data_IF_806765593312
#
_entry.id   IF_806765593312
#
_cell.length_a   1.000
_cell.length_b   1.000
_cell.length_c   1.000
_cell.angle_alpha   90.00
_cell.angle_beta   90.00
_cell.angle_gamma   90.00
#
_symmetry.space_group_name_H-M   'P 1'
#
loop_
_entity.id
_entity.type
_entity.pdbx_description
1 polymer ?
#
# COMPACT_ATOMS: atom_id res chain seq x y z
N UNK A 1 3.35 0.07 -14.25
CA UNK A 1 2.44 0.28 -12.57
C UNK A 1 3.77 -0.60 -11.41
N UNK A 2 4.37 0.93 -10.90
CA UNK A 2 5.13 -0.55 -9.51
C UNK A 2 3.83 -0.67 -8.97
N UNK A 3 3.96 -1.88 -8.47
CA UNK A 3 3.30 -2.22 -7.65
C UNK A 3 4.08 -3.04 -6.37
N UNK A 4 4.83 -2.53 -5.38
CA UNK A 4 4.67 -2.99 -4.30
C UNK A 4 4.32 -4.23 -3.26
N UNK A 5 4.70 -5.39 -2.61
CA UNK A 5 4.15 -5.96 -1.81
C UNK A 5 4.66 -5.65 -0.29
N UNK A 6 3.63 -5.06 0.42
CA UNK A 6 4.13 -4.87 1.46
C UNK A 6 3.89 -5.76 3.05
N UNK A 7 5.16 -5.84 3.56
CA UNK A 7 5.37 -6.67 4.61
C UNK A 7 5.81 -5.96 6.57
N UNK A 8 5.07 -6.03 7.20
CA UNK A 8 5.56 -5.58 8.56
C UNK A 8 4.62 -5.12 9.63
N UNK A 9 5.05 -4.54 10.37
CA UNK A 9 4.03 -3.83 11.20
C UNK A 9 4.84 -2.70 12.50
N UNK A 10 4.54 -1.63 12.13
CA UNK A 10 5.10 -0.72 13.41
C UNK A 10 4.03 -0.18 14.09
N UNK A 11 4.20 0.94 15.45
CA UNK A 11 3.16 1.39 16.25
C UNK A 11 3.77 2.87 16.13
N UNK A 12 2.75 3.48 15.97
CA UNK A 12 3.13 4.59 15.41
C UNK A 12 2.24 5.51 16.94
N UNK A 13 2.94 6.70 17.78
CA UNK A 13 2.54 6.95 19.12
C UNK A 13 1.10 7.68 18.72
N UNK A 14 0.90 8.52 17.47
CA UNK A 14 -0.12 9.57 16.90
C UNK A 14 -1.32 8.90 16.47
N UNK A 15 -1.01 7.54 15.43
CA UNK A 15 -2.08 6.94 14.43
C UNK A 15 -2.07 5.46 15.39
N UNK A 16 -1.05 5.11 16.19
CA UNK A 16 -1.72 3.54 16.77
C UNK A 16 -0.71 2.66 16.03
N UNK A 17 -1.51 1.24 16.10
CA UNK A 17 -0.80 0.23 15.28
C UNK A 17 -0.98 -0.05 13.78
N UNK A 18 -0.22 -0.38 12.85
CA UNK A 18 -0.36 -0.29 11.53
C UNK A 18 0.29 -1.90 11.32
N UNK A 19 -0.54 -2.68 9.82
CA UNK A 19 0.05 -4.04 9.78
C UNK A 19 -0.05 -3.78 8.27
N UNK A 20 0.77 -4.33 7.16
CA UNK A 20 0.62 -4.81 6.00
C UNK A 20 0.97 -6.64 5.89
N UNK A 21 0.60 -7.13 5.04
CA UNK A 21 0.55 -8.87 4.54
C UNK A 21 0.45 -8.26 3.11
N UNK A 22 1.02 -10.14 2.99
CA UNK A 22 0.47 -10.13 1.42
C UNK A 22 0.19 -11.43 0.90
N UNK A 23 -0.65 -11.33 0.00
CA UNK A 23 -1.06 -13.05 -0.97
C UNK A 23 -0.14 -13.01 -2.13
N UNK A 24 0.43 -13.96 -2.61
CA UNK A 24 1.12 -14.07 -3.60
C UNK A 24 1.07 -15.64 -4.09
N UNK A 25 1.23 -15.84 -5.66
CA UNK A 25 1.50 -16.88 -6.09
C UNK A 25 3.03 -17.54 -6.49
N UNK A 26 3.80 -18.40 -6.70
CA UNK A 26 4.63 -18.73 -7.31
C UNK A 26 4.39 -19.48 -8.66
N UNK A 27 5.38 -19.55 -9.58
CA UNK A 27 4.46 -20.26 -11.14
C UNK A 27 5.66 -21.14 -11.72
N UNK A 28 5.64 -22.06 -12.25
CA UNK A 28 7.16 -22.31 -13.28
C UNK A 28 6.88 -21.87 -14.15
N UNK A 29 8.42 -21.34 -14.02
CA UNK A 29 9.09 -20.46 -15.39
C UNK A 29 8.90 -21.01 -16.66
N UNK A 30 8.09 -22.24 -17.03
CA UNK A 30 8.04 -23.37 -18.57
C UNK A 30 7.49 -24.26 -18.39
N UNK A 31 6.57 -24.93 -18.88
CA UNK A 31 5.83 -26.34 -18.71
C UNK A 31 6.43 -27.42 -18.94
N UNK A 32 6.18 -28.37 -18.39
CA UNK A 32 6.58 -29.64 -18.16
C UNK A 32 7.74 -29.55 -17.36
N UNK A 33 7.40 -29.08 -16.58
CA UNK A 33 8.93 -29.35 -15.22
C UNK A 33 9.20 -30.64 -14.71
N UNK A 34 10.44 -30.99 -14.50
CA UNK A 34 10.56 -32.42 -14.01
C UNK A 34 11.81 -32.24 -12.52
N UNK A 35 11.58 -32.74 -11.94
CA UNK A 35 13.20 -32.77 -10.91
C UNK A 35 14.10 -34.18 -11.57
N UNK A 36 13.26 -35.36 -12.55
CA UNK A 36 14.00 -36.39 -12.29
C UNK A 36 13.43 -37.55 -11.61
N UNK A 37 14.63 -38.89 -11.30
CA UNK A 37 14.13 -39.80 -10.89
C UNK A 37 14.46 -40.25 -9.45
N UNK A 38 12.96 -40.10 -8.65
CA UNK A 38 13.58 -40.08 -7.16
C UNK A 38 14.00 -38.99 -6.55
N UNK A 39 13.38 -37.80 -6.73
CA UNK A 39 14.12 -36.42 -6.16
C UNK A 39 14.08 -36.27 -4.89
N UNK A 40 14.79 -35.72 -4.25
CA UNK A 40 14.83 -35.71 -2.89
C UNK A 40 14.99 -33.94 -2.42
N UNK A 41 14.15 -33.15 -1.79
CA UNK A 41 14.91 -31.87 -1.43
C UNK A 41 15.90 -31.51 -0.15
N UNK A 42 16.26 -30.58 -0.67
CA UNK A 42 17.64 -30.71 0.39
C UNK A 42 17.34 -28.90 1.14
N UNK A 43 16.62 -27.97 0.54
CA UNK A 43 16.18 -26.82 1.18
C UNK A 43 14.91 -26.04 0.11
N UNK A 44 14.31 -25.31 0.26
CA UNK A 44 13.58 -24.25 -0.30
C UNK A 44 13.38 -23.05 0.38
N UNK A 45 13.53 -22.18 -0.17
CA UNK A 45 14.21 -20.62 -0.12
C UNK A 45 13.24 -19.38 -0.75
N UNK A 46 12.65 -18.68 -0.27
CA UNK A 46 12.00 -17.61 -0.75
C UNK A 46 12.78 -16.32 -1.38
N UNK A 47 13.16 -15.92 -2.08
CA UNK A 47 14.34 -14.40 -1.73
C UNK A 47 12.72 -13.67 -2.64
N UNK A 48 13.04 -11.93 -1.91
CA UNK A 48 12.50 -11.37 -1.83
C UNK A 48 13.14 -9.70 -2.58
N UNK A 49 13.31 -9.28 -3.13
CA UNK A 49 14.22 -8.02 -3.69
C UNK A 49 13.39 -6.80 -2.95
N UNK A 50 14.33 -6.74 -1.79
CA UNK A 50 13.79 -5.09 -0.74
C UNK A 50 13.97 -3.86 -1.01
N UNK A 51 13.61 -2.70 -1.20
CA UNK A 51 13.01 -1.82 -2.51
C UNK A 51 13.19 -0.64 -0.87
N UNK A 52 12.26 -0.61 -0.10
CA UNK A 52 12.67 0.60 0.55
C UNK A 52 11.71 -0.16 2.05
N UNK A 53 11.45 0.65 3.10
CA UNK A 53 10.93 -0.06 4.31
C UNK A 53 10.13 1.72 4.67
N UNK A 54 9.29 1.92 6.17
CA UNK A 54 8.79 2.75 6.32
C UNK A 54 8.66 2.41 8.18
N UNK A 55 9.54 3.21 9.06
CA UNK A 55 9.16 2.72 10.08
C UNK A 55 10.51 2.83 10.96
N UNK A 56 10.68 1.85 11.72
CA UNK A 56 11.81 1.86 12.86
C UNK A 56 12.89 0.55 12.26
N UNK A 57 13.59 0.52 11.75
CA UNK A 57 15.22 -0.39 10.99
C UNK A 57 15.77 -0.88 12.29
N UNK A 58 15.89 -0.46 13.66
CA UNK A 58 16.53 -0.85 14.65
C UNK A 58 16.16 -1.65 15.22
N UNK A 59 14.55 -2.26 15.22
CA UNK A 59 14.22 -3.06 15.93
C UNK A 59 14.30 -4.39 14.80
N UNK A 60 14.12 -5.31 15.49
CA UNK A 60 14.33 -7.05 14.43
C UNK A 60 11.83 -7.11 14.59
N UNK A 61 11.98 -7.72 13.64
CA UNK A 61 10.34 -8.14 13.91
C UNK A 61 10.40 -9.15 13.23
N UNK A 62 9.05 -10.17 12.69
CA UNK A 62 9.29 -11.82 12.93
C UNK A 62 8.18 -11.68 11.73
N UNK A 63 8.38 -12.39 10.97
CA UNK A 63 7.00 -12.33 9.70
C UNK A 63 6.81 -14.61 9.79
N UNK A 64 5.70 -14.72 9.36
CA UNK A 64 5.18 -16.23 8.80
C UNK A 64 4.59 -15.83 7.51
N UNK A 65 5.14 -17.40 7.05
CA UNK A 65 4.67 -17.46 5.66
C UNK A 65 3.98 -18.45 5.89
N UNK A 66 2.29 -18.73 5.77
CA UNK A 66 1.20 -19.96 5.10
C UNK A 66 1.45 -20.39 3.93
N UNK A 67 1.45 -21.47 4.01
CA UNK A 67 0.55 -22.09 2.41
C UNK A 67 -0.99 -21.83 2.71
N UNK A 68 -1.74 -21.04 1.56
CA UNK A 68 -3.37 -20.93 1.65
C UNK A 68 -3.66 -22.28 0.76
N UNK A 69 -4.90 -21.88 1.47
CA UNK A 69 -5.73 -23.64 0.56
C UNK A 69 -6.85 -22.95 -0.42
N UNK A 70 -7.08 -21.75 -0.39
CA UNK A 70 -8.12 -20.92 -1.05
C UNK A 70 -7.49 -20.81 -2.40
N UNK A 71 -7.89 -20.75 -3.40
CA UNK A 71 -6.76 -20.06 -5.15
C UNK A 71 -7.31 -18.16 -4.79
N UNK A 72 -6.44 -18.07 -5.62
CA UNK A 72 -6.49 -16.36 -5.99
C UNK A 72 -6.59 -16.51 -7.75
N UNK A 73 -6.61 -15.36 -8.23
CA UNK A 73 -7.38 -15.40 -9.72
C UNK A 73 -6.72 -13.93 -10.38
N UNK A 74 -5.99 -13.74 -10.84
CA UNK A 74 -5.23 -12.57 -11.34
C UNK A 74 -6.80 -11.36 -12.06
N UNK A 75 -7.86 -11.98 -12.63
CA UNK A 75 -8.32 -10.91 -12.94
C UNK A 75 -10.02 -10.94 -11.93
N UNK A 76 -9.45 -11.46 -10.56
CA UNK A 76 -10.89 -10.87 -9.89
C UNK A 76 -10.08 -10.02 -9.18
N UNK A 77 -11.28 -9.49 -8.57
CA UNK A 77 -11.09 -7.94 -7.92
C UNK A 77 -11.12 -8.41 -6.23
N UNK A 78 -10.13 -8.10 -5.32
CA UNK A 78 -9.42 -8.19 -4.03
C UNK A 78 -9.87 -6.50 -3.08
N UNK A 79 -10.10 -6.53 -1.86
CA UNK A 79 -9.57 -5.87 -1.16
C UNK A 79 -8.90 -5.68 -0.38
N UNK A 80 -8.04 -4.64 0.12
CA UNK A 80 -7.29 -5.04 1.57
C UNK A 80 -7.62 -5.37 2.77
N UNK A 81 -8.85 -5.21 3.10
CA UNK A 81 -9.20 -5.53 4.21
C UNK A 81 -10.01 -7.34 4.63
N UNK A 82 -9.40 -8.04 2.47
CA UNK A 82 -10.02 -9.33 2.95
C UNK A 82 -10.07 -10.52 4.10
N UNK A 83 -10.70 -11.32 3.90
CA UNK A 83 -10.77 -11.70 5.77
C UNK A 83 -9.69 -13.46 5.20
N UNK A 84 -8.50 -12.59 6.04
CA UNK A 84 -7.16 -13.76 5.62
C UNK A 84 -7.67 -15.66 6.19
N UNK A 85 -8.37 -15.54 6.90
CA UNK A 85 -8.79 -16.73 7.66
C UNK A 85 -9.97 -17.79 6.79
N UNK A 86 -10.34 -17.64 5.49
CA UNK A 86 -11.24 -18.05 4.89
C UNK A 86 -10.04 -18.67 3.76
N UNK A 87 -8.56 -18.30 3.84
CA UNK A 87 -7.20 -18.58 2.98
C UNK A 87 -6.33 -19.64 3.30
N UNK A 88 -6.32 -19.33 4.62
CA UNK A 88 -5.77 -20.24 5.58
C UNK A 88 -5.89 -20.90 7.25
N UNK A 89 -7.46 -21.42 6.78
CA UNK A 89 -8.33 -22.44 7.88
C UNK A 89 -7.32 -23.24 8.66
N UNK A 90 -6.70 -23.84 7.91
CA UNK A 90 -5.96 -25.04 8.54
C UNK A 90 -4.86 -24.25 9.68
N UNK A 91 -3.92 -22.88 9.48
CA UNK A 91 -3.04 -22.26 9.62
C UNK A 91 -1.38 -22.83 9.42
N UNK A 92 -1.84 -23.32 8.44
CA UNK A 92 -0.45 -24.38 7.99
C UNK A 92 0.84 -22.90 7.62
N UNK A 93 1.51 -22.67 8.30
CA UNK A 93 2.99 -22.34 8.50
C UNK A 93 3.80 -23.06 7.85
N UNK A 94 4.42 -22.37 7.04
CA UNK A 94 5.39 -23.17 6.31
C UNK A 94 6.99 -21.92 6.69
N UNK A 95 7.18 -21.09 7.16
CA UNK A 95 7.92 -20.90 7.47
C UNK A 95 7.83 -19.42 8.64
N UNK A 96 8.73 -19.41 9.38
CA UNK A 96 8.71 -18.17 10.49
C UNK A 96 9.79 -17.54 10.20
N UNK A 97 10.38 -16.19 10.11
CA UNK A 97 11.68 -15.84 9.86
C UNK A 97 11.46 -14.44 10.54
N UNK A 98 12.51 -14.00 11.57
CA UNK A 98 12.79 -13.05 12.37
C UNK A 98 14.34 -12.52 11.02
N UNK A 99 13.92 -10.43 11.20
CA UNK A 99 14.57 -10.15 10.60
C UNK A 99 15.03 -8.44 10.91
N UNK A 100 16.04 -8.30 10.79
CA UNK A 100 16.25 -7.18 11.43
C UNK A 100 16.08 -6.01 9.90
N UNK A 101 15.59 -4.95 9.91
CA UNK A 101 15.51 -4.13 8.25
C UNK A 101 16.68 -3.55 8.37
N UNK A 102 16.91 -3.21 7.43
CA UNK A 102 18.40 -2.36 6.54
C UNK A 102 18.37 -2.02 6.35
N UNK A 103 18.46 -0.31 6.17
CA UNK A 103 17.94 0.57 5.25
C UNK A 103 18.93 0.00 3.42
N UNK A 104 19.62 -0.65 3.39
CA UNK A 104 20.84 -0.57 2.35
C UNK A 104 20.42 -2.31 1.89
N UNK A 105 19.88 -2.92 2.73
CA UNK A 105 19.40 -4.59 2.06
C UNK A 105 19.05 -4.61 0.60
N UNK A 106 19.65 -5.79 0.01
CA UNK A 106 19.31 -6.10 -1.87
C UNK A 106 18.16 -7.02 -1.33
N UNK A 107 17.73 -7.71 -0.27
CA UNK A 107 16.82 -9.10 -0.70
C UNK A 107 17.11 -9.82 0.80
N UNK A 108 15.53 -9.92 0.97
CA UNK A 108 14.99 -10.76 2.08
C UNK A 108 15.20 -11.89 1.92
N UNK A 109 15.68 -13.03 2.73
CA UNK A 109 15.97 -14.84 2.33
C UNK A 109 15.08 -15.34 3.40
N UNK A 110 14.02 -16.15 2.83
CA UNK A 110 13.33 -17.16 3.98
C UNK A 110 13.20 -18.08 3.45
N UNK A 111 13.99 -19.32 4.50
CA UNK A 111 13.93 -20.73 4.29
C UNK A 111 12.71 -21.15 5.00
N UNK A 112 11.95 -22.22 3.71
CA UNK A 112 10.95 -22.77 4.28
C UNK A 112 10.76 -23.95 4.89
N UNK A 113 9.63 -24.10 5.13
CA UNK A 113 10.15 -25.67 6.24
C UNK A 113 10.57 -27.03 4.88
N UNK A 114 11.44 -28.09 5.96
CA UNK A 114 11.53 -29.17 4.82
C UNK A 114 10.58 -30.69 4.28
N UNK A 115 9.37 -29.94 5.19
CA UNK A 115 8.26 -30.64 4.66
C UNK A 115 7.39 -30.10 3.63
N UNK A 116 7.78 -28.71 3.37
CA UNK A 116 6.76 -27.91 2.65
C UNK A 116 7.87 -28.28 1.18
N UNK A 117 9.40 -28.52 1.16
CA UNK A 117 9.83 -28.74 0.32
C UNK A 117 9.71 -30.29 -0.16
N UNK A 118 9.71 -30.97 0.63
CA UNK A 118 9.20 -32.50 0.29
C UNK A 118 7.87 -32.48 -0.56
N UNK A 119 7.25 -31.84 -0.25
CA UNK A 119 6.08 -31.64 -0.67
C UNK A 119 6.29 -31.26 -2.10
N UNK A 120 6.81 -30.25 -2.43
CA UNK A 120 6.96 -29.69 -3.51
C UNK A 120 7.37 -30.56 -4.94
N UNK A 121 8.79 -31.18 -3.77
CA UNK A 121 10.07 -31.77 -4.66
C UNK A 121 9.09 -33.08 -5.16
N UNK A 122 8.48 -33.73 -4.78
CA UNK A 122 7.10 -34.83 -4.63
C UNK A 122 5.97 -34.48 -6.03
N UNK A 123 6.16 -33.30 -6.84
CA UNK A 123 4.79 -32.94 -7.30
C UNK A 123 4.76 -33.85 -8.67
N UNK A 124 3.75 -34.28 -9.01
CA UNK A 124 3.75 -35.15 -10.01
C UNK A 124 3.62 -34.60 -11.62
N UNK A 125 4.27 -35.35 -12.73
CA UNK A 125 4.45 -35.02 -13.91
C UNK A 125 2.83 -34.10 -14.45
N UNK A 126 1.79 -34.13 -13.76
CA UNK A 126 0.80 -33.91 -14.42
C UNK A 126 0.57 -32.42 -13.74
N UNK A 127 0.78 -32.28 -12.23
CA UNK A 127 0.83 -30.83 -11.60
C UNK A 127 2.04 -30.26 -11.83
N UNK A 128 3.25 -30.55 -13.23
CA UNK A 128 4.36 -29.54 -12.96
C UNK A 128 4.02 -29.42 -14.64
N UNK A 129 3.20 -29.87 -14.96
CA UNK A 129 2.86 -29.98 -16.84
C UNK A 129 2.86 -28.39 -17.03
N UNK A 130 1.53 -27.66 -16.45
CA UNK A 130 1.25 -26.27 -16.81
C UNK A 130 1.48 -25.51 -15.42
N UNK A 131 0.80 -24.41 -15.65
CA UNK A 131 0.62 -23.42 -14.12
C UNK A 131 -0.50 -23.58 -13.67
N UNK A 132 -1.74 -24.04 -14.60
CA UNK A 132 -3.42 -24.35 -14.01
C UNK A 132 -3.64 -25.37 -13.16
N UNK A 133 -2.45 -26.64 -13.55
CA UNK A 133 -1.98 -27.66 -12.71
C UNK A 133 -1.30 -27.19 -11.61
N UNK A 134 -0.29 -26.80 -11.74
CA UNK A 134 0.13 -26.24 -10.59
C UNK A 134 -0.34 -25.80 -9.54
N UNK A 135 -1.28 -24.58 -9.90
CA UNK A 135 -2.25 -23.27 -8.92
C UNK A 135 -2.81 -24.46 -8.02
N UNK A 136 -3.59 -25.28 -9.08
CA UNK A 136 -4.21 -26.41 -8.39
C UNK A 136 -3.46 -27.02 -7.53
N UNK A 137 -2.29 -27.65 -7.52
CA UNK A 137 -1.25 -28.32 -6.39
C UNK A 137 -1.04 -27.43 -5.76
N UNK A 138 -0.52 -26.26 -5.86
CA UNK A 138 0.08 -25.08 -4.79
C UNK A 138 -0.86 -24.03 -5.27
N UNK A 139 -1.50 -23.25 -4.26
CA UNK A 139 -2.81 -22.17 -4.55
C UNK A 139 -1.54 -20.44 -4.36
N UNK A 140 -0.93 -20.91 -3.43
CA UNK A 140 0.04 -19.38 -3.06
C UNK A 140 0.53 -19.61 -1.76
N UNK A 141 0.71 -17.85 -1.41
CA UNK A 141 1.56 -17.83 0.16
C UNK A 141 0.74 -16.50 0.30
N UNK A 142 0.49 -16.70 1.74
CA UNK A 142 0.57 -15.72 2.44
C UNK A 142 1.44 -15.09 3.60
N UNK A 143 2.43 -13.67 3.12
CA UNK A 143 3.20 -13.23 3.87
C UNK A 143 2.44 -12.65 4.93
N UNK A 144 2.72 -12.94 6.32
CA UNK A 144 1.82 -11.88 7.70
C UNK A 144 3.14 -11.26 8.79
N UNK A 145 2.65 -10.78 9.16
CA UNK A 145 3.38 -10.11 10.69
C UNK A 145 3.06 -11.27 11.59
N UNK A 146 4.38 -11.67 12.41
CA UNK A 146 4.05 -12.68 13.49
C UNK A 146 2.99 -11.93 14.90
N UNK A 147 1.90 -12.25 15.18
CA UNK A 147 1.29 -11.60 16.29
C UNK A 147 1.70 -11.18 17.34
N UNK A 148 2.69 -11.29 18.12
CA UNK A 148 3.22 -11.23 19.51
C UNK A 148 5.06 -10.55 19.12
N UNK A 149 5.21 -10.19 18.03
CA UNK A 149 6.96 -9.46 18.22
C UNK A 149 6.66 -8.13 18.20
N UNK A 150 8.07 -7.88 18.20
CA UNK A 150 8.21 -6.14 18.02
C UNK A 150 7.56 -5.46 16.60
N UNK A 151 6.90 -4.72 16.86
CA UNK A 151 6.13 -3.63 15.79
C UNK A 151 7.53 -2.26 14.94
N UNK A 152 8.32 -2.98 14.22
CA UNK A 152 9.20 -2.68 13.57
C UNK A 152 9.16 -1.42 12.53
N UNK A 153 8.67 -2.07 11.44
CA UNK A 153 8.47 -0.65 9.79
C UNK A 153 7.94 -1.84 8.92
N UNK A 154 7.38 -1.54 7.76
CA UNK A 154 6.72 -1.74 6.71
C UNK A 154 7.76 -1.80 6.04
N UNK A 155 8.29 -3.59 5.30
CA UNK A 155 9.49 -3.30 4.03
C UNK A 155 8.64 -3.42 2.74
N UNK A 156 9.05 -3.08 2.00
CA UNK A 156 8.64 -2.74 0.37
C UNK A 156 8.94 -3.85 -0.43
N UNK A 157 8.50 -5.20 -0.79
CA UNK A 157 8.84 -5.90 -1.93
C UNK A 157 8.70 -5.86 -3.48
N UNK A 158 9.49 -5.83 -4.25
CA UNK A 158 9.26 -5.97 -5.72
C UNK A 158 9.32 -7.28 -6.20
N UNK A 159 7.92 -8.16 -6.05
CA UNK A 159 7.98 -9.14 -6.62
C UNK A 159 8.13 -9.77 -7.97
N UNK A 160 7.96 -8.73 -8.52
CA UNK A 160 8.36 -8.29 -10.19
C UNK A 160 9.77 -8.37 -10.55
N UNK A 161 10.49 -8.07 -10.05
CA UNK A 161 11.90 -8.01 -9.82
C UNK A 161 12.53 -9.86 -10.00
N UNK A 162 13.46 -9.98 -11.46
CA UNK A 162 14.31 -11.23 -11.46
C UNK A 162 14.53 -11.20 -9.92
N UNK A 163 15.21 -10.90 -8.89
CA UNK A 163 15.83 -11.13 -7.58
C UNK A 163 14.60 -11.97 -6.64
N UNK A 164 13.49 -11.39 -6.79
CA UNK A 164 12.21 -12.19 -6.12
C UNK A 164 11.82 -13.70 -6.81
N UNK A 165 12.20 -14.36 -6.28
CA UNK A 165 11.88 -16.15 -6.51
C UNK A 165 11.75 -16.85 -5.73
N UNK A 166 11.14 -18.08 -5.40
CA UNK A 166 11.91 -18.94 -4.65
C UNK A 166 12.25 -20.44 -5.41
N UNK A 167 13.54 -20.53 -4.77
CA UNK A 167 14.59 -21.62 -5.08
C UNK A 167 14.24 -23.08 -4.53
N UNK A 168 14.14 -24.35 -5.21
CA UNK A 168 14.23 -25.68 -4.47
C UNK A 168 15.67 -26.07 -4.81
N UNK A 169 16.30 -26.84 -3.75
CA UNK A 169 17.91 -27.36 -4.11
C UNK A 169 17.45 -28.46 -3.62
N UNK A 170 18.05 -29.48 -4.47
CA UNK A 170 17.18 -30.83 -4.62
C UNK A 170 18.97 -31.76 -4.84
N UNK A 171 18.42 -32.93 -5.02
CA UNK A 171 19.68 -34.37 -5.13
C UNK A 171 18.21 -35.30 -6.12
N UNK A 172 19.47 -36.12 -7.16
CA UNK A 172 18.44 -37.40 -7.57
C UNK A 172 19.37 -38.51 -7.82
N UNK A 173 18.55 -39.65 -8.18
CA UNK A 173 19.20 -40.61 -8.71
C UNK A 173 20.78 -40.24 -9.70
N UNK A 174 20.37 -39.07 -10.35
CA UNK A 174 21.83 -38.80 -11.64
C UNK A 174 22.47 -37.63 -11.14
N UNK A 175 22.06 -37.00 -10.52
CA UNK A 175 22.55 -35.54 -9.99
C UNK A 175 22.37 -34.79 -8.79
N UNK A 176 23.49 -34.31 -8.26
CA UNK A 176 23.75 -33.83 -6.66
C UNK A 176 23.41 -32.27 -6.83
N UNK A 177 23.14 -31.37 -5.95
CA UNK A 177 23.33 -30.09 -6.44
C UNK A 177 22.49 -29.22 -7.44
N UNK A 178 21.67 -29.90 -7.53
CA UNK A 178 20.40 -29.12 -8.47
C UNK A 178 19.71 -28.07 -7.73
N UNK A 179 19.39 -27.18 -8.71
CA UNK A 179 18.21 -26.32 -8.61
C UNK A 179 17.42 -25.92 -9.58
N UNK A 180 16.06 -25.45 -8.64
CA UNK A 180 14.53 -25.13 -9.91
C UNK A 180 14.36 -23.72 -9.16
N UNK A 181 13.95 -22.50 -10.10
CA UNK A 181 13.52 -21.72 -9.75
C UNK A 181 12.03 -21.11 -10.23
N UNK A 182 11.58 -21.37 -9.45
CA UNK A 182 10.17 -21.02 -9.18
C UNK A 182 9.99 -19.17 -9.14
N UNK A 183 9.07 -18.57 -10.31
CA UNK A 183 9.27 -17.18 -10.50
C UNK A 183 7.78 -16.47 -9.75
N UNK A 184 8.10 -15.35 -9.53
CA UNK A 184 6.93 -14.11 -9.48
C UNK A 184 7.40 -13.47 -10.50
N UNK A 185 6.12 -13.67 -11.01
CA UNK A 185 5.83 -12.83 -12.48
C UNK A 185 4.52 -12.09 -12.85
N UNK A 186 4.22 -10.97 -13.60
CA UNK A 186 3.01 -10.57 -14.00
C UNK A 186 2.12 -11.42 -14.06
N UNK A 187 1.79 -12.70 -14.37
CA UNK A 187 0.81 -13.76 -14.09
C UNK A 187 0.62 -13.78 -13.20
N UNK A 188 0.91 -13.89 -11.94
CA UNK A 188 0.92 -14.36 -10.45
C UNK A 188 -0.27 -13.13 -9.92
N UNK A 189 -1.16 -13.65 -9.24
CA UNK A 189 -2.16 -12.81 -8.54
C UNK A 189 -1.43 -12.33 -7.44
N UNK A 190 -1.65 -10.74 -6.81
CA UNK A 190 -0.70 -10.31 -5.99
C UNK A 190 -1.96 -9.05 -5.00
N UNK A 191 -2.15 -9.40 -3.95
CA UNK A 191 -2.79 -8.52 -3.14
C UNK A 191 -2.56 -8.28 -2.11
N UNK A 192 -2.27 -6.78 -1.47
CA UNK A 192 -1.82 -6.29 -0.33
C UNK A 192 -2.99 -6.00 0.37
N UNK A 193 -3.12 -6.71 1.64
CA UNK A 193 -3.37 -6.45 2.56
C UNK A 193 -3.53 -5.75 4.41
N UNK A 194 -3.56 -5.06 4.43
CA UNK A 194 -4.10 -4.11 5.43
C UNK A 194 -4.86 -3.96 6.87
N UNK A 195 -4.09 -3.91 7.92
CA UNK A 195 -5.30 -3.69 8.92
C UNK A 195 -4.60 -2.56 9.83
N UNK A 196 -5.48 -1.39 10.74
CA UNK A 196 -4.91 -0.53 11.59
C UNK A 196 -5.91 -0.33 12.80
N UNK A 197 -5.27 -0.36 13.75
CA UNK A 197 -5.56 -0.31 15.15
C UNK A 197 -5.70 1.74 15.96
N UNK A 198 -6.69 2.03 15.45
CA UNK A 198 -6.39 3.18 16.32
C UNK A 198 -7.37 3.26 17.67
N UNK A 199 -7.70 2.71 18.13
CA UNK A 199 -8.35 2.09 19.55
C UNK A 199 -7.86 3.06 20.47
N UNK A 200 -6.22 2.85 20.00
CA UNK A 200 -5.43 3.30 21.66
C UNK A 200 -4.27 4.87 20.79
N UNK A 201 -4.91 5.49 19.64
CA UNK A 201 -4.11 6.24 18.96
C UNK A 201 -4.25 7.70 19.43
N UNK A 202 -3.71 8.76 19.61
CA UNK A 202 -4.07 9.75 20.18
C UNK A 202 -5.03 10.42 19.16
N UNK A 203 -5.87 9.90 17.93
CA UNK A 203 -6.30 10.66 16.88
C UNK A 203 -7.55 10.12 17.08
N UNK A 204 -8.06 8.86 17.92
CA UNK A 204 -9.15 8.53 17.94
C UNK A 204 -10.39 9.60 17.57
N UNK A 205 -10.53 10.36 18.38
CA UNK A 205 -11.65 11.58 18.67
C UNK A 205 -11.51 12.32 17.17
N UNK A 206 -10.81 12.57 16.37
CA UNK A 206 -10.69 13.26 15.06
C UNK A 206 -10.89 12.35 14.01
N UNK A 207 -11.26 11.14 14.23
CA UNK A 207 -11.69 10.30 13.23
C UNK A 207 -13.47 9.92 12.90
N UNK A 208 -13.52 10.30 11.84
CA UNK A 208 -15.14 10.50 11.50
C UNK A 208 -15.86 11.38 12.20
N UNK A 209 -15.02 12.51 12.53
CA UNK A 209 -15.55 13.93 13.21
C UNK A 209 -15.92 14.96 11.73
N UNK A 210 -16.78 15.35 11.92
CA UNK A 210 -17.69 16.59 11.10
C UNK A 210 -17.47 17.84 11.80
N UNK A 211 -17.43 17.47 13.10
CA UNK A 211 -18.27 18.92 13.68
C UNK A 211 -17.33 19.55 14.73
N UNK A 212 -16.01 18.65 14.85
CA UNK A 212 -14.76 19.56 16.15
C UNK A 212 -13.82 19.68 15.98
N UNK A 213 -12.62 19.40 16.13
CA UNK A 213 -11.40 19.97 15.73
C UNK A 213 -10.50 19.85 14.45
N UNK A 214 -10.71 20.84 13.57
CA UNK A 214 -10.49 20.71 12.45
C UNK A 214 -8.57 21.28 12.31
N UNK A 215 -8.03 21.63 13.56
CA UNK A 215 -7.11 22.07 13.90
C UNK A 215 -5.40 21.60 13.15
N UNK A 216 -6.04 19.99 13.51
CA UNK A 216 -5.11 18.98 12.80
C UNK A 216 -5.59 17.97 12.36
N UNK A 217 -5.28 17.51 10.50
CA UNK A 217 -6.16 16.38 10.05
C UNK A 217 -5.14 15.28 10.15
N UNK A 218 -5.56 14.02 9.92
CA UNK A 218 -4.41 13.36 9.66
C UNK A 218 -5.22 12.25 8.29
N UNK A 219 -3.57 11.67 7.47
CA UNK A 219 -3.96 10.93 6.51
C UNK A 219 -3.32 9.63 6.61
N UNK A 220 -3.31 8.93 5.89
CA UNK A 220 -2.05 7.40 6.09
C UNK A 220 -2.95 6.61 5.18
N UNK A 221 -1.67 6.31 3.92
CA UNK A 221 -1.79 5.28 3.22
C UNK A 221 -2.33 4.05 3.92
N UNK A 222 -2.11 2.91 3.12
CA UNK A 222 -2.91 1.26 3.40
C UNK A 222 -4.03 1.29 3.76
N UNK A 223 -4.86 2.01 2.52
CA UNK A 223 -5.80 1.91 2.71
C UNK A 223 -6.65 2.74 4.04
N UNK A 224 -5.95 3.19 4.94
CA UNK A 224 -5.92 4.46 5.97
C UNK A 224 -6.86 5.53 6.07
N UNK A 225 -6.53 6.56 7.08
CA UNK A 225 -7.19 7.60 6.67
C UNK A 225 -7.42 8.55 5.35
N UNK A 226 -8.44 9.05 5.23
CA UNK A 226 -8.16 10.48 4.35
C UNK A 226 -9.09 11.27 4.63
N UNK A 227 -9.14 12.70 4.05
CA UNK A 227 -9.59 14.12 4.21
C UNK A 227 -10.29 14.69 3.71
N UNK A 228 -12.20 14.84 4.23
CA UNK A 228 -12.98 15.74 3.15
C UNK A 228 -12.84 16.56 3.68
N UNK A 229 -13.08 17.42 2.29
CA UNK A 229 -12.69 19.17 2.12
C UNK A 229 -14.00 19.52 1.98
N UNK A 230 -14.26 20.36 2.54
CA UNK A 230 -16.08 21.18 1.59
C UNK A 230 -15.03 22.62 1.86
N UNK A 231 -16.27 23.13 1.04
CA UNK A 231 -16.12 24.70 0.69
C UNK A 231 -17.42 25.77 0.86
N UNK A 232 -17.89 25.54 2.05
CA UNK A 232 -19.10 26.14 2.15
C UNK A 232 -18.97 27.55 1.95
N UNK A 233 -18.62 28.42 1.77
CA UNK A 233 -18.51 29.79 1.60
C UNK A 233 -18.12 30.33 0.03
N UNK A 234 -17.67 29.01 -0.79
CA UNK A 234 -17.89 29.55 -2.04
C UNK A 234 -19.02 30.09 -2.61
N UNK A 235 -20.13 29.66 -2.29
CA UNK A 235 -22.06 29.78 -1.80
C UNK A 235 -21.81 31.77 -1.97
N UNK A 236 -20.90 32.31 -2.08
CA UNK A 236 -20.99 33.67 -0.82
C UNK A 236 -20.87 34.39 -2.47
N UNK A 237 -20.08 33.36 -3.68
CA UNK A 237 -19.71 33.98 -4.71
C UNK A 237 -21.05 34.39 -6.00
N UNK A 238 -21.98 33.45 -5.11
CA UNK A 238 -22.99 33.63 -6.48
C UNK A 238 -23.91 34.97 -6.66
N UNK A 239 -23.76 35.93 -6.04
CA UNK A 239 -24.65 36.80 -5.64
C UNK A 239 -23.40 37.84 -6.57
N UNK A 240 -22.12 37.99 -6.90
CA UNK A 240 -21.51 38.70 -8.00
C UNK A 240 -21.36 38.72 -8.83
N UNK A 241 -21.25 40.13 -10.03
CA UNK A 241 -21.52 39.95 -10.89
C UNK A 241 -20.38 39.47 -12.01
N UNK A 242 -20.39 38.44 -12.64
CA UNK A 242 -19.60 38.08 -13.49
C UNK A 242 -17.71 37.57 -12.96
N UNK A 243 -18.02 36.89 -12.01
CA UNK A 243 -16.34 36.74 -11.24
C UNK A 243 -15.48 35.79 -12.15
N UNK A 244 -14.51 36.23 -12.79
CA UNK A 244 -13.74 35.37 -13.53
C UNK A 244 -12.53 34.90 -12.66
N UNK A 245 -12.35 34.04 -12.15
CA UNK A 245 -11.01 32.96 -11.49
C UNK A 245 -9.85 32.92 -12.54
N UNK A 246 -8.78 33.54 -11.57
CA UNK A 246 -7.86 33.86 -12.47
C UNK A 246 -6.73 32.37 -12.16
N UNK A 247 -6.85 32.17 -10.75
CA UNK A 247 -6.58 30.81 -10.28
C UNK A 247 -7.23 30.59 -8.49
N UNK A 248 -7.31 29.48 -8.54
CA UNK A 248 -7.35 28.99 -7.07
C UNK A 248 -6.56 27.64 -6.62
N UNK A 249 -5.71 28.09 -5.57
CA UNK A 249 -5.08 27.12 -4.73
C UNK A 249 -5.62 26.79 -3.42
N UNK A 250 -5.70 25.58 -3.35
CA UNK A 250 -5.58 24.35 -2.00
C UNK A 250 -4.40 24.64 -1.50
N UNK A 251 -3.84 24.99 -0.23
CA UNK A 251 -2.81 24.83 0.11
C UNK A 251 -2.61 24.31 1.25
N UNK A 252 -2.18 23.52 1.53
CA UNK A 252 -2.52 21.99 3.05
C UNK A 252 -0.98 22.17 3.52
N UNK A 253 -0.67 23.13 4.33
CA UNK A 253 0.57 23.24 5.02
C UNK A 253 0.80 21.94 5.86
N UNK A 254 1.93 21.43 6.03
CA UNK A 254 2.75 20.14 6.64
C UNK A 254 2.89 20.86 8.31
N UNK A 255 2.49 19.92 9.62
CA UNK A 255 2.74 19.78 10.76
C UNK A 255 4.57 19.57 10.79
N UNK A 256 4.81 20.27 10.69
CA UNK A 256 6.60 19.99 10.73
C UNK A 256 7.09 19.81 12.23
N UNK A 257 7.01 20.02 13.20
CA UNK A 257 7.25 20.19 14.70
C UNK A 257 7.04 18.47 15.10
N UNK A 258 6.57 17.59 14.35
CA UNK A 258 6.45 15.94 14.49
C UNK A 258 7.73 15.72 14.94
N UNK A 259 7.99 14.99 16.32
CA UNK A 259 9.44 14.56 17.05
C UNK A 259 9.76 12.86 16.41
N UNK A 260 8.49 12.77 15.74
CA UNK A 260 8.11 11.30 15.32
C UNK A 260 8.75 11.49 13.36
N UNK A 261 9.06 12.36 12.80
CA UNK A 261 8.92 12.50 11.12
C UNK A 261 10.59 12.10 11.21
N UNK A 262 11.72 11.67 11.55
CA UNK A 262 12.77 10.86 11.65
C UNK A 262 12.49 9.52 10.95
N UNK A 263 11.39 9.24 11.33
CA UNK A 263 10.80 7.55 11.44
C UNK A 263 9.78 7.39 10.43
N UNK A 264 9.11 8.22 10.80
CA UNK A 264 7.86 8.49 9.58
C UNK A 264 7.68 9.69 8.94
N UNK A 265 8.42 9.71 7.58
CA UNK A 265 8.18 10.35 6.30
C UNK A 265 7.40 10.87 5.98
N UNK A 266 6.92 12.42 5.60
CA UNK A 266 6.02 12.16 4.87
C UNK A 266 5.57 11.87 3.41
N UNK A 267 4.78 11.24 3.25
CA UNK A 267 4.52 11.05 1.51
C UNK A 267 4.75 12.52 0.52
N UNK A 268 5.24 11.88 -1.07
CA UNK A 268 5.85 12.92 -2.18
C UNK A 268 4.22 13.26 -2.62
N UNK A 269 3.86 12.77 -2.58
CA UNK A 269 2.15 12.89 -3.56
C UNK A 269 1.05 13.04 -2.54
N UNK A 270 0.51 13.97 -2.56
CA UNK A 270 -1.46 13.35 -2.36
C UNK A 270 -1.90 13.29 -3.90
N UNK A 271 -3.16 12.73 -3.39
CA UNK A 271 -4.01 12.77 -4.68
C UNK A 271 -5.33 13.55 -4.18
N UNK A 272 -6.16 14.26 -4.93
CA UNK A 272 -7.01 15.13 -4.62
C UNK A 272 -8.53 14.04 -5.56
N UNK A 273 -9.44 14.23 -5.39
CA UNK A 273 -10.92 13.24 -6.10
C UNK A 273 -11.70 14.53 -5.75
N UNK A 274 -13.11 14.42 -6.28
CA UNK A 274 -14.18 14.93 -6.00
C UNK A 274 -15.38 13.86 -5.65
N UNK A 275 -16.44 13.87 -4.88
CA UNK A 275 -17.41 13.20 -4.57
C UNK A 275 -18.55 13.96 -5.82
N UNK A 276 -18.81 12.58 -6.18
CA UNK A 276 -20.44 12.88 -6.59
C UNK A 276 -21.71 13.05 -6.23
N UNK A 277 -22.51 12.75 -6.88
CA UNK A 277 -23.85 12.68 -6.11
C UNK A 277 -24.05 11.08 -5.47
N UNK A 278 -23.54 10.35 -6.41
CA UNK A 278 -23.57 9.24 -5.42
C UNK A 278 -23.05 8.48 -4.73
N UNK A 279 -21.97 10.18 -3.92
CA UNK A 279 -20.34 9.46 -2.82
C UNK A 279 -19.68 8.39 -3.78
N UNK A 280 -19.12 8.41 -4.92
CA UNK A 280 -18.31 7.96 -5.62
C UNK A 280 -17.05 8.64 -6.17
N UNK A 281 -15.70 8.33 -6.35
CA UNK A 281 -14.59 9.52 -6.93
C UNK A 281 -15.22 9.34 -8.26
N UNK A 282 -14.58 10.99 -8.36
CA UNK A 282 -14.30 11.20 -9.69
C UNK A 282 -13.31 12.10 -9.87
N UNK A 283 -12.39 12.39 -10.56
CA UNK A 283 -11.44 13.59 -11.35
C UNK A 283 -12.13 14.93 -10.96
N UNK A 284 -11.47 15.61 -10.65
CA UNK A 284 -11.27 16.99 -10.73
C UNK A 284 -11.25 17.32 -12.01
N UNK A 285 -11.94 18.27 -12.38
CA UNK A 285 -11.94 18.90 -14.02
C UNK A 285 -10.68 20.23 -14.14
N UNK A 286 -9.72 19.97 -13.10
CA UNK A 286 -8.12 20.44 -13.54
C UNK A 286 -7.44 19.68 -13.28
N UNK A 287 -7.76 18.45 -12.92
CA UNK A 287 -6.71 17.09 -13.34
C UNK A 287 -6.15 16.75 -15.02
N UNK A 288 -7.62 17.23 -15.52
CA UNK A 288 -7.66 16.72 -17.29
C UNK A 288 -6.34 17.74 -17.85
N UNK A 289 -5.93 18.84 -16.94
CA UNK A 289 -4.47 19.78 -18.07
C UNK A 289 -3.55 18.96 -18.01
N UNK A 290 -3.26 18.23 -16.57
CA UNK A 290 -1.98 17.63 -16.70
C UNK A 290 -1.43 17.82 -15.02
N UNK A 291 -0.67 16.91 -14.70
CA UNK A 291 -0.28 16.36 -13.27
C UNK A 291 0.88 17.70 -12.73
N UNK A 292 1.48 18.56 -13.89
CA UNK A 292 2.28 19.34 -13.36
C UNK A 292 1.64 20.97 -13.21
N UNK A 293 0.58 20.67 -13.46
CA UNK A 293 -0.88 21.87 -13.34
C UNK A 293 -1.13 22.17 -11.98
N UNK A 294 -2.11 20.87 -11.76
CA UNK A 294 -2.72 20.11 -10.86
C UNK A 294 -2.10 20.17 -9.49
N UNK A 295 -0.97 19.80 -9.65
CA UNK A 295 0.48 19.44 -8.20
C UNK A 295 0.20 18.36 -7.51
N UNK A 296 0.11 18.48 -6.38
CA UNK A 296 -0.16 17.88 -4.91
C UNK A 296 1.32 16.76 -4.35
N UNK A 297 2.48 17.24 -5.07
CA UNK A 297 3.85 16.73 -5.08
C UNK A 297 4.18 17.80 -3.37
N UNK A 298 5.05 17.49 -2.44
CA UNK A 298 5.46 18.28 -1.60
C UNK A 298 6.22 18.60 -2.00
N UNK A 299 6.41 20.63 -1.37
CA UNK A 299 7.18 21.12 -2.04
C UNK A 299 8.83 21.04 -1.55
N UNK A 300 10.19 21.67 -1.97
CA UNK A 300 11.23 21.05 -1.75
C UNK A 300 11.63 21.06 -0.28
N UNK A 301 11.16 21.87 0.39
CA UNK A 301 11.43 22.24 1.81
C UNK A 301 10.24 21.49 2.91
N UNK A 302 9.99 20.44 2.65
CA UNK A 302 8.76 19.73 3.10
C UNK A 302 8.05 20.14 3.69
N UNK A 303 7.17 21.68 3.46
CA UNK A 303 6.60 22.07 4.54
C UNK A 303 4.90 22.05 4.05
N UNK A 304 4.56 21.72 2.85
CA UNK A 304 3.41 22.05 2.10
C UNK A 304 3.11 21.45 0.75
N UNK A 305 1.77 20.90 0.74
CA UNK A 305 1.32 20.52 -1.04
C UNK A 305 0.60 21.67 -1.64
N UNK A 306 0.22 21.79 -2.57
CA UNK A 306 -0.49 23.08 -3.56
C UNK A 306 -1.41 22.29 -4.15
N UNK A 307 -2.32 22.09 -4.67
CA UNK A 307 -3.32 21.92 -5.98
C UNK A 307 -3.57 23.06 -6.38
N UNK A 308 -3.90 23.02 -7.85
CA UNK A 308 -4.79 23.67 -8.28
C UNK A 308 -6.07 23.51 -8.75
N UNK A 309 -7.18 24.02 -8.49
CA UNK A 309 -8.34 23.56 -8.78
C UNK A 309 -8.82 24.49 -8.99
N UNK A 310 -8.53 25.63 -10.34
CA UNK A 310 -9.67 26.73 -10.07
C UNK A 310 -10.76 26.28 -11.18
N UNK A 311 -10.78 25.42 -11.58
CA UNK A 311 -12.17 24.91 -12.77
C UNK A 311 -13.15 24.47 -11.64
N UNK A 312 -12.39 23.77 -10.99
CA UNK A 312 -13.50 23.06 -9.71
C UNK A 312 -14.57 24.24 -9.20
N UNK A 313 -13.83 25.27 -8.47
CA UNK A 313 -13.90 26.29 -7.75
C UNK A 313 -15.12 27.31 -8.48
N UNK A 314 -14.24 27.83 -9.96
CA UNK A 314 -14.99 28.17 -10.53
C UNK A 314 -16.75 27.66 -10.97
N UNK A 315 -17.04 25.90 -11.32
CA UNK A 315 -17.77 25.57 -11.30
C UNK A 315 -18.88 25.97 -10.19
N UNK A 316 -18.67 25.63 -9.00
CA UNK A 316 -19.07 25.89 -7.69
C UNK A 316 -20.03 27.16 -7.65
N UNK A 317 -18.63 28.06 -7.72
CA UNK A 317 -19.08 29.63 -7.96
C UNK A 317 -20.57 30.22 -8.65
N UNK A 318 -20.44 29.73 -10.14
CA UNK A 318 -21.19 29.69 -10.92
C UNK A 318 -22.63 28.65 -10.86
N UNK A 319 -22.42 27.85 -9.92
CA UNK A 319 -23.75 26.70 -9.71
C UNK A 319 -23.93 25.90 -10.85
N UNK A 320 -22.85 26.19 -11.68
CA UNK A 320 -22.38 24.36 -12.45
C UNK A 320 -22.25 23.24 -11.90
N UNK A 321 -21.62 23.25 -10.65
CA UNK A 321 -21.68 22.26 -9.77
C UNK A 321 -21.94 22.29 -8.40
N UNK A 322 -22.99 21.38 -7.66
CA UNK A 322 -23.14 21.32 -6.09
C UNK A 322 -21.38 20.85 -5.44
N UNK A 323 -21.30 21.27 -4.22
CA UNK A 323 -19.94 21.06 -3.58
C UNK A 323 -20.20 19.83 -2.63
N UNK A 324 -19.97 18.47 -3.28
CA UNK A 324 -20.09 17.34 -2.32
C UNK A 324 -18.97 16.88 -1.49
N UNK A 325 -17.93 18.36 -1.38
CA UNK A 325 -17.06 17.82 -1.10
C UNK A 325 -15.62 17.10 -2.13
N UNK A 326 -14.49 17.40 -1.39
CA UNK A 326 -13.53 16.74 -2.13
C UNK A 326 -12.43 16.01 -1.18
N UNK A 327 -11.98 14.65 -1.95
CA UNK A 327 -11.30 14.08 -0.78
C UNK A 327 -9.74 13.69 -1.46
N UNK A 328 -8.86 13.82 -0.11
CA UNK A 328 -7.68 14.13 0.17
C UNK A 328 -7.16 12.75 0.42
N UNK A 329 -6.12 12.23 -0.27
CA UNK A 329 -5.38 11.09 0.11
C UNK A 329 -3.87 11.23 -0.58
N UNK A 330 -3.14 10.47 0.59
CA UNK A 330 -1.63 9.79 -0.27
C UNK A 330 -1.81 9.39 -1.34
N UNK A 331 -0.91 9.77 -2.11
CA UNK A 331 -1.32 9.05 -3.59
C UNK A 331 -1.21 7.38 -3.84
N UNK A 332 0.16 7.14 -3.24
CA UNK A 332 0.57 5.74 -3.31
C UNK A 332 0.11 5.05 -2.38
N UNK A 333 -1.46 4.99 -2.18
CA UNK A 333 -2.12 4.95 -0.91
C UNK A 333 -2.69 2.74 -0.39
N UNK A 334 -2.37 2.59 -1.82
CA UNK A 334 -2.10 0.82 -1.60
C UNK A 334 -0.83 -0.09 -2.18
N UNK A 335 0.17 1.33 -1.91
CA UNK A 335 1.77 0.33 -2.00
C UNK A 335 2.75 1.48 -1.48
N UNK A 336 2.54 2.23 -0.49
CA UNK A 336 2.58 2.85 0.84
C UNK A 336 2.59 3.11 2.18
N UNK A 337 3.00 2.83 2.84
CA UNK A 337 3.14 3.09 4.45
C UNK A 337 2.70 4.40 4.34
N UNK A 338 3.12 5.34 4.37
CA UNK A 338 3.37 6.76 4.35
C UNK A 338 2.01 7.28 5.67
N UNK A 339 2.56 7.88 6.21
CA UNK A 339 1.45 8.68 7.04
C UNK A 339 1.81 9.96 7.03
N UNK A 340 0.44 10.78 7.41
CA UNK A 340 0.74 12.44 7.33
C UNK A 340 -0.17 13.43 8.39
N UNK A 341 0.48 14.83 8.77
CA UNK A 341 -0.48 15.15 9.92
C UNK A 341 -0.31 16.43 8.99
N UNK A 342 -1.48 17.14 8.44
CA UNK A 342 -1.59 18.31 8.41
C UNK A 342 -2.31 19.63 9.11
N UNK A 343 -1.96 21.01 8.64
CA UNK A 343 -2.34 22.34 9.72
C UNK A 343 -3.68 22.30 9.22
N UNK A 344 -5.00 21.64 9.73
CA UNK A 344 -5.80 22.08 9.05
C UNK A 344 -6.84 23.72 9.54
N UNK A 345 -7.81 23.82 8.70
CA UNK A 345 -7.94 25.36 8.36
C UNK A 345 -8.35 26.33 9.99
N UNK A 346 -8.24 25.61 11.11
CA UNK A 346 -8.71 26.06 12.37
C UNK A 346 -7.47 26.60 12.78
N UNK A 347 -6.24 26.23 12.74
CA UNK A 347 -4.80 26.12 12.87
C UNK A 347 -4.12 27.30 12.44
N UNK A 348 -3.37 27.76 13.06
CA UNK A 348 -2.49 29.18 12.68
C UNK A 348 -1.92 28.80 11.10
N UNK A 349 -1.84 29.71 10.31
CA UNK A 349 -1.56 29.43 8.99
C UNK A 349 -2.03 27.98 8.56
N UNK A 350 -2.82 27.27 8.42
CA UNK A 350 -3.72 25.97 8.17
C UNK A 350 -4.42 26.06 7.05
N UNK A 351 -4.57 24.95 6.44
CA UNK A 351 -5.31 24.90 5.14
C UNK A 351 -5.98 26.20 4.54
N UNK A 352 -6.10 26.21 3.50
CA UNK A 352 -6.67 27.46 2.85
C UNK A 352 -6.50 27.69 1.39
N UNK A 353 -7.83 28.27 0.72
CA UNK A 353 -8.02 28.50 -0.36
C UNK A 353 -7.39 29.67 -1.07
N UNK A 354 -6.20 29.86 -1.11
CA UNK A 354 -6.29 31.17 -2.30
C UNK A 354 -6.88 31.15 -3.57
N UNK A 355 -7.49 32.37 -3.70
CA UNK A 355 -8.34 32.56 -4.59
C UNK A 355 -7.77 33.65 -5.18
N UNK A 356 -7.23 34.21 -6.74
CA UNK A 356 -7.13 35.34 -7.60
C UNK A 356 -8.03 35.36 -8.55
N UNK A 357 -8.71 36.71 -8.74
CA UNK A 357 -10.30 36.71 -9.41
C UNK A 357 -10.34 38.11 -10.38
N UNK A 358 -10.40 38.76 -11.23
CA UNK A 358 -11.01 39.82 -11.71
C UNK A 358 -11.93 40.36 -11.26
N UNK A 359 -11.74 41.67 -10.82
CA UNK A 359 -13.58 42.18 -10.44
C UNK A 359 -13.75 43.59 -11.20
N UNK A 360 -14.83 43.27 -11.75
CA UNK A 360 -15.40 44.48 -12.70
C UNK A 360 -15.35 45.64 -12.27
#
# INVERSE_FOLDING_TARGET
ERTYSLLGSFLDPIFGYSEASFITQMRLPSSNASFGTNPVADSMVIYLDYRSYYGDTTISQTFDVYEIEKSIYLDSTYYSNLNIQTYIPSQKIIATKTYYPRPNDSCLAIRLSDAFAQQIVAATSTQLQNNDNFLTFFKGFLFKPHPNYNQAAIIYFNLLSTKSKVTLYYHNNTANNLKYDFVFNSNCARINLFNHDYSSSTIQTSINDSTGNDSLLYLQAMSGLNVKIKFPYISNFYQQPLLALVKAELIIPIKTDDATSSLFKVPQKLLLVMYNSSGTYAFLPDYSVGSSYFGGNVNSAYTEYRFNISRYIQQIAYKQREDYGIALFVADNRISANRLIVKGPKCSNGMHLSITYLKP
#
